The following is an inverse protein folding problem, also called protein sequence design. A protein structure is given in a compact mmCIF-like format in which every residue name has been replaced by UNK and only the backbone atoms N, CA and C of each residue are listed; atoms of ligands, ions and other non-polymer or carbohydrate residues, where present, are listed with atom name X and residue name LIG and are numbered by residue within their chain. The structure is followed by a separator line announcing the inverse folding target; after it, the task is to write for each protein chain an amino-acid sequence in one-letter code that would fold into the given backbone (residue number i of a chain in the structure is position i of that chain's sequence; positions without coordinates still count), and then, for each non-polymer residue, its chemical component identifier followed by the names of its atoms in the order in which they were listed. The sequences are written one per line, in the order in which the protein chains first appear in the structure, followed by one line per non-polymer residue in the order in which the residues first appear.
data_IF_587364119532
#
_entry.id   IF_587364119532
#
_cell.length_a   1.000
_cell.length_b   1.000
_cell.length_c   1.000
_cell.angle_alpha   90.00
_cell.angle_beta   90.00
_cell.angle_gamma   90.00
#
_symmetry.space_group_name_H-M   'P 1'
#
loop_
_entity.id
_entity.type
_entity.pdbx_description
1 polymer ?
#
# COMPACT_ATOMS: atom_id res chain seq x y z
N UNK A 1 1.20 -4.97 21.80
CA UNK A 1 1.47 -3.79 21.44
C UNK A 1 0.73 -3.24 20.13
N UNK A 2 -0.30 -2.62 19.95
CA UNK A 2 -1.35 -2.03 19.66
C UNK A 2 -0.91 -0.95 19.41
N UNK A 3 -0.28 -0.51 18.11
CA UNK A 3 -0.01 0.46 17.93
C UNK A 3 -1.26 1.33 17.08
N UNK A 4 -2.52 2.17 17.78
CA UNK A 4 -3.64 2.77 17.15
C UNK A 4 -2.90 3.92 16.48
N UNK A 5 -3.16 4.13 15.47
CA UNK A 5 -3.25 5.00 14.88
C UNK A 5 -4.16 6.43 15.13
N UNK A 6 -3.57 7.10 15.93
CA UNK A 6 -4.23 8.67 16.19
C UNK A 6 -4.42 9.32 14.65
N UNK A 7 -5.87 9.52 15.07
CA UNK A 7 -6.50 10.50 13.85
C UNK A 7 -5.35 11.82 12.96
N UNK A 8 -4.87 11.86 12.34
CA UNK A 8 -4.25 12.66 12.37
C UNK A 8 -5.33 13.14 10.56
N UNK A 9 -5.63 14.27 10.69
CA UNK A 9 -6.45 15.16 9.72
C UNK A 9 -5.22 15.10 8.57
N UNK A 10 -5.26 14.65 6.91
CA UNK A 10 -6.80 13.84 6.51
C UNK A 10 -6.90 12.35 6.63
N UNK A 11 -7.51 11.61 7.54
CA UNK A 11 -7.65 10.11 7.78
C UNK A 11 -7.40 9.17 6.44
N UNK A 12 -5.98 9.14 5.81
CA UNK A 12 -5.69 8.36 4.94
C UNK A 12 -4.98 7.26 5.65
N UNK A 13 -5.31 6.20 5.58
CA UNK A 13 -4.38 5.08 5.96
C UNK A 13 -4.05 4.17 4.92
N UNK A 14 -2.65 3.73 4.99
CA UNK A 14 -2.29 2.67 4.02
C UNK A 14 -1.87 1.36 4.69
N UNK A 15 -3.02 0.55 4.10
CA UNK A 15 -2.79 -0.74 4.44
C UNK A 15 -1.60 -1.74 3.20
N UNK A 16 -0.92 -1.91 4.24
CA UNK A 16 0.12 -2.85 3.04
C UNK A 16 0.23 -4.09 3.65
N UNK A 17 0.20 -5.47 3.17
CA UNK A 17 -0.21 -6.49 3.10
C UNK A 17 0.92 -7.45 2.56
N UNK A 18 2.04 -7.93 3.09
CA UNK A 18 3.09 -8.74 2.65
C UNK A 18 2.90 -10.45 3.12
N UNK A 19 2.58 -10.85 1.48
CA UNK A 19 1.92 -12.37 1.53
C UNK A 19 2.91 -13.25 0.93
N UNK A 20 3.41 -14.20 1.23
CA UNK A 20 4.57 -15.06 0.79
C UNK A 20 4.94 -15.15 -0.57
N UNK A 21 3.62 -14.85 -1.76
CA UNK A 21 4.09 -14.84 -3.13
C UNK A 21 3.86 -13.45 -3.77
N UNK A 22 3.23 -12.54 -2.81
CA UNK A 22 2.89 -11.17 -3.31
C UNK A 22 2.57 -10.08 -2.63
N UNK A 23 3.12 -8.70 -3.12
CA UNK A 23 2.76 -7.61 -2.11
C UNK A 23 2.06 -7.03 -2.48
N UNK A 24 0.83 -6.37 -1.48
CA UNK A 24 -0.20 -5.25 -2.09
C UNK A 24 -0.47 -4.12 -0.86
N UNK A 25 -0.42 -3.12 -1.64
CA UNK A 25 -0.60 -1.45 -1.09
C UNK A 25 -1.99 -1.38 -1.31
N UNK A 26 -3.00 -0.45 -0.23
CA UNK A 26 -4.10 -0.20 -0.41
C UNK A 26 -4.04 1.02 0.41
N UNK A 27 -4.80 2.12 -0.70
CA UNK A 27 -5.24 3.88 0.64
C UNK A 27 -6.02 3.87 0.95
N UNK A 28 -6.97 3.77 2.44
CA UNK A 28 -8.20 3.44 2.35
C UNK A 28 -8.26 4.97 3.56
N UNK A 29 -9.10 5.64 2.86
CA UNK A 29 -10.12 6.81 3.93
C UNK A 29 -10.66 6.39 5.43
N UNK A 30 -10.99 7.15 6.01
CA UNK A 30 -11.38 6.77 7.72
C UNK A 30 -12.75 6.35 7.54
N UNK A 31 -13.56 6.55 6.23
CA UNK A 31 -14.91 5.86 5.91
C UNK A 31 -14.94 4.75 5.46
N UNK A 32 -13.49 4.32 4.90
CA UNK A 32 -13.14 2.74 4.69
C UNK A 32 -13.30 2.36 3.43
N UNK A 33 -13.69 3.84 2.37
CA UNK A 33 -13.75 3.54 1.00
C UNK A 33 -12.52 3.61 0.10
N UNK A 34 -11.85 2.69 -0.53
CA UNK A 34 -10.53 2.40 -1.15
C UNK A 34 -10.40 3.04 -2.07
N UNK A 35 -8.99 4.53 -2.02
CA UNK A 35 -8.95 5.61 -3.20
C UNK A 35 -8.30 4.84 -3.82
N UNK A 36 -6.50 4.13 -3.55
CA UNK A 36 -5.95 3.78 -4.78
C UNK A 36 -5.62 1.94 -4.08
N UNK A 37 -5.36 1.75 -5.11
CA UNK A 37 -4.63 -0.28 -4.76
C UNK A 37 -4.04 -0.89 -5.66
N UNK A 38 -2.76 -1.08 -5.72
CA UNK A 38 -1.47 -1.55 -5.98
C UNK A 38 -1.18 -3.12 -5.42
N UNK A 39 -0.87 -4.00 -6.78
CA UNK A 39 0.04 -4.89 -6.50
C UNK A 39 1.09 -5.28 -7.32
N UNK A 40 2.01 -6.86 -7.14
CA UNK A 40 3.27 -7.05 -7.12
C UNK A 40 2.78 -7.86 -8.60
N UNK A 41 1.76 -8.38 -8.42
CA UNK A 41 1.33 -9.66 -9.48
C UNK A 41 1.69 -8.93 -10.88
N UNK A 42 1.74 -7.83 -11.30
CA UNK A 42 1.81 -7.41 -12.45
C UNK A 42 3.33 -6.94 -12.70
N UNK A 43 3.34 -6.26 -11.89
CA UNK A 43 5.09 -6.04 -11.67
C UNK A 43 6.35 -6.37 -11.80
N UNK A 44 6.74 -6.05 -12.92
CA UNK A 44 8.16 -6.95 -13.07
C UNK A 44 9.66 -5.84 -12.61
N UNK A 45 10.16 -7.17 -11.77
CA UNK A 45 11.44 -6.74 -10.59
C UNK A 45 11.88 -7.60 -10.47
N UNK A 46 13.03 -7.56 -10.11
CA UNK A 46 14.19 -9.20 -9.54
C UNK A 46 13.89 -9.88 -8.63
N UNK A 47 14.15 -8.42 -7.66
CA UNK A 47 13.28 -9.02 -6.34
C UNK A 47 11.91 -8.44 -5.52
N UNK A 48 12.04 -9.54 -4.22
CA UNK A 48 10.40 -8.69 -3.63
C UNK A 48 10.85 -7.10 -2.95
N UNK A 49 11.52 -6.81 -2.87
CA UNK A 49 11.95 -5.52 -2.33
C UNK A 49 12.24 -4.56 -3.79
N UNK A 50 12.49 -4.84 -4.65
CA UNK A 50 12.66 -3.56 -5.74
C UNK A 50 11.15 -3.61 -6.32
N UNK A 51 10.30 -4.95 -6.38
CA UNK A 51 9.17 -5.06 -6.88
C UNK A 51 8.34 -3.77 -5.89
N UNK A 52 8.56 -4.05 -4.54
CA UNK A 52 7.54 -3.46 -3.57
C UNK A 52 7.82 -1.55 -3.52
N UNK A 53 9.41 -1.55 -3.96
CA UNK A 53 9.74 0.28 -4.12
C UNK A 53 8.91 0.37 -5.42
N UNK A 54 8.90 0.11 -6.67
CA UNK A 54 8.27 0.13 -8.07
C UNK A 54 6.75 0.16 -7.76
N UNK A 55 5.95 -0.75 -6.85
CA UNK A 55 4.46 -0.33 -6.57
C UNK A 55 4.69 1.06 -5.90
N UNK A 56 5.17 1.18 -4.49
CA UNK A 56 5.11 1.90 -3.78
C UNK A 56 5.24 3.68 -4.57
N UNK A 57 6.65 3.35 -5.36
CA UNK A 57 6.26 4.96 -6.32
C UNK A 57 4.98 4.45 -7.47
N UNK A 58 4.39 3.74 -8.04
CA UNK A 58 3.37 3.70 -8.77
C UNK A 58 1.88 4.39 -8.36
N UNK A 59 2.03 3.86 -6.85
CA UNK A 59 0.68 4.18 -5.78
C UNK A 59 1.26 5.78 -5.54
N UNK A 60 2.09 6.04 -5.83
CA UNK A 60 2.38 7.54 -5.30
C UNK A 60 1.84 8.48 -6.45
N UNK A 61 2.47 8.21 -7.62
CA UNK A 61 1.91 8.60 -8.86
C UNK A 61 0.57 8.53 -9.20
N UNK A 62 -0.06 8.01 -8.52
CA UNK A 62 -1.94 7.54 -8.51
C UNK A 62 -2.66 8.50 -7.62
N UNK A 63 -1.88 8.99 -6.97
CA UNK A 63 -2.61 10.15 -6.13
C UNK A 63 -2.44 11.60 -6.33
#
# INVERSE_FOLDING_TARGET
MNAKIKSSYPDFRIIVDKSNKYIKAQVIDGAGKVFCHISDKDIKGTTKSDKAQKAGEALAALM
#
